data_IF_126593841415
#
_entry.id   IF_126593841415
#
_cell.length_a   1.000
_cell.length_b   1.000
_cell.length_c   1.000
_cell.angle_alpha   90.00
_cell.angle_beta   90.00
_cell.angle_gamma   90.00
#
_symmetry.space_group_name_H-M   'P 1'
#
loop_
_entity.id
_entity.type
_entity.pdbx_description
1 polymer ?
#
# COMPACT_ATOMS: atom_id res chain seq x y z
N UNK A 1 4.14 -2.88 -0.97
CA UNK A 1 2.63 -3.46 -1.08
C UNK A 1 2.22 -4.21 -2.33
N UNK A 2 2.67 -3.96 -3.79
CA UNK A 2 2.25 -4.33 -4.91
C UNK A 2 1.85 -6.12 -4.84
N UNK A 3 2.98 -6.76 -4.56
CA UNK A 3 2.82 -8.55 -4.82
C UNK A 3 1.69 -8.91 -3.82
N UNK A 4 1.99 -8.20 -2.78
CA UNK A 4 0.82 -8.71 -1.35
C UNK A 4 -0.51 -8.87 -2.00
N UNK A 5 -0.47 -7.46 -2.66
CA UNK A 5 -2.19 -7.37 -2.86
C UNK A 5 -2.65 -8.07 -4.52
N UNK A 6 -1.83 -8.81 -5.32
CA UNK A 6 -1.72 -9.35 -6.34
C UNK A 6 -1.71 -10.66 -6.01
N UNK A 7 -1.12 -11.52 -4.53
CA UNK A 7 -1.67 -12.90 -4.20
C UNK A 7 -2.95 -12.61 -3.48
N UNK A 8 -3.47 -11.52 -2.43
CA UNK A 8 -4.38 -11.72 -1.75
C UNK A 8 -5.48 -11.76 -2.76
N UNK A 9 -5.62 -10.61 -3.75
CA UNK A 9 -6.32 -11.02 -5.07
C UNK A 9 -6.89 -11.92 -5.88
N UNK A 10 -5.45 -12.97 -6.16
CA UNK A 10 -5.95 -14.31 -6.66
C UNK A 10 -6.27 -15.03 -5.69
N UNK A 11 -5.85 -15.23 -4.44
CA UNK A 11 -5.75 -16.35 -3.73
C UNK A 11 -7.60 -16.07 -2.76
N UNK A 12 -7.52 -15.32 -2.10
CA UNK A 12 -8.28 -14.58 -1.27
C UNK A 12 -9.41 -14.47 -1.81
N UNK A 13 -9.62 -13.56 -2.76
CA UNK A 13 -10.32 -12.69 -3.28
C UNK A 13 -10.60 -13.54 -4.92
N UNK A 14 -10.51 -14.78 -5.46
CA UNK A 14 -10.44 -15.69 -6.26
C UNK A 14 -10.71 -14.91 -7.64
N UNK A 15 -10.09 -13.71 -7.92
CA UNK A 15 -9.46 -12.89 -9.14
C UNK A 15 -8.74 -13.68 -9.89
N UNK A 16 -8.60 -14.76 -10.19
CA UNK A 16 -7.83 -15.87 -11.44
C UNK A 16 -7.03 -14.96 -12.24
N UNK A 17 -5.61 -14.59 -12.28
CA UNK A 17 -5.10 -13.92 -13.28
C UNK A 17 -5.08 -12.28 -12.80
N UNK A 18 -5.30 -12.08 -11.88
CA UNK A 18 -5.00 -10.53 -11.35
C UNK A 18 -3.40 -10.12 -11.29
N UNK A 19 -3.08 -9.25 -11.55
CA UNK A 19 -1.83 -8.92 -11.67
C UNK A 19 -1.51 -7.60 -11.46
N UNK A 20 -0.20 -6.98 -11.53
CA UNK A 20 0.18 -5.42 -11.74
C UNK A 20 0.00 -5.17 -13.27
N UNK A 21 -0.22 -3.96 -13.98
CA UNK A 21 0.14 -3.94 -15.58
C UNK A 21 1.77 -4.16 -15.66
N UNK A 22 2.39 -3.82 -14.80
CA UNK A 22 3.86 -3.70 -15.23
C UNK A 22 4.64 -4.88 -15.82
N UNK A 23 3.83 -6.11 -15.43
CA UNK A 23 4.29 -7.30 -15.47
C UNK A 23 3.25 -7.71 -16.89
N UNK A 24 1.84 -7.59 -16.37
CA UNK A 24 1.41 -8.03 -17.40
C UNK A 24 -0.23 -6.93 -17.90
N UNK A 25 0.65 -6.50 -19.13
CA UNK A 25 -0.38 -5.08 -19.20
C UNK A 25 -1.74 -5.51 -19.78
N UNK A 26 -1.96 -6.87 -20.09
CA UNK A 26 -3.22 -7.28 -20.29
C UNK A 26 -3.78 -8.52 -19.55
N UNK A 27 -3.29 -7.87 -18.11
CA UNK A 27 -4.46 -8.86 -17.08
C UNK A 27 -5.80 -8.36 -17.17
N UNK A 28 -6.94 -9.19 -16.90
CA UNK A 28 -8.31 -9.18 -16.59
C UNK A 28 -8.47 -8.56 -15.58
N UNK A 29 -7.26 -8.63 -14.99
CA UNK A 29 -7.63 -7.59 -13.38
C UNK A 29 -6.48 -6.96 -12.70
N UNK A 30 -6.56 -5.80 -13.17
CA UNK A 30 -4.98 -4.79 -12.79
C UNK A 30 -5.42 -4.37 -11.53
N UNK A 31 -4.97 -5.05 -10.62
CA UNK A 31 -5.09 -4.66 -9.23
C UNK A 31 -3.97 -3.57 -8.92
N UNK A 32 -2.80 -3.43 -9.63
CA UNK A 32 -1.91 -2.33 -9.57
C UNK A 32 -1.72 -1.87 -10.68
N UNK A 33 -1.65 -0.50 -10.77
CA UNK A 33 -1.81 0.04 -12.17
C UNK A 33 -1.51 1.83 -12.43
N UNK A 34 -1.03 2.11 -13.31
CA UNK A 34 -1.05 3.49 -13.53
C UNK A 34 -2.51 4.03 -13.19
N UNK A 35 -2.29 5.37 -12.47
CA UNK A 35 -3.47 5.79 -12.59
C UNK A 35 -4.14 6.56 -13.76
N UNK A 36 -5.11 6.68 -14.02
CA UNK A 36 -6.00 6.66 -15.50
C UNK A 36 -5.50 8.04 -15.90
N UNK A 37 -5.27 9.44 -14.86
CA UNK A 37 -4.64 10.64 -15.87
C UNK A 37 -3.03 10.46 -16.24
N UNK A 38 -2.58 9.12 -15.89
CA UNK A 38 -0.74 8.78 -16.21
C UNK A 38 -1.21 8.33 -17.39
N UNK A 39 -2.34 7.33 -17.46
CA UNK A 39 -2.45 6.22 -19.24
C UNK A 39 -1.87 6.84 -20.53
N UNK A 40 -2.62 8.58 -20.61
CA UNK A 40 -2.28 9.37 -21.48
C UNK A 40 -1.48 9.89 -21.38
N UNK A 41 -0.12 9.66 -20.82
CA UNK A 41 1.43 10.30 -20.93
C UNK A 41 2.02 9.44 -21.52
N UNK A 42 2.63 9.85 -22.89
CA UNK A 42 3.63 9.22 -23.64
C UNK A 42 4.75 8.59 -22.64
N UNK A 43 5.27 10.20 -22.23
CA UNK A 43 6.55 9.84 -21.47
C UNK A 43 6.55 9.47 -20.13
N UNK A 44 6.74 8.26 -19.76
CA UNK A 44 6.38 7.65 -18.27
C UNK A 44 7.54 8.06 -17.27
N UNK A 45 8.26 9.30 -17.56
CA UNK A 45 9.26 10.02 -16.72
C UNK A 45 8.13 11.08 -15.57
N UNK A 46 6.73 11.58 -16.56
CA UNK A 46 6.18 12.01 -15.46
C UNK A 46 4.93 11.59 -14.78
N UNK A 47 5.13 10.29 -14.33
CA UNK A 47 4.40 9.65 -13.56
C UNK A 47 5.08 8.89 -11.92
N UNK A 48 6.21 9.33 -12.00
CA UNK A 48 6.55 9.06 -10.58
C UNK A 48 6.48 9.57 -9.26
N UNK A 49 6.13 9.36 -8.62
CA UNK A 49 5.63 9.61 -7.06
C UNK A 49 7.42 9.63 -6.18
N UNK A 50 7.71 10.94 -6.18
CA UNK A 50 9.02 10.91 -5.55
C UNK A 50 8.98 12.10 -4.56
N UNK A 51 9.45 11.49 -3.13
CA UNK A 51 9.42 12.40 -2.23
C UNK A 51 8.50 12.50 -0.94
N UNK A 52 8.44 12.99 -0.27
CA UNK A 52 7.34 12.81 1.24
C UNK A 52 6.06 13.69 0.57
N UNK A 53 5.35 12.47 1.01
CA UNK A 53 4.17 12.56 0.73
C UNK A 53 3.16 12.20 2.23
N UNK A 54 1.69 12.79 2.19
CA UNK A 54 0.93 12.41 3.53
C UNK A 54 0.20 11.02 3.96
N UNK A 55 0.31 10.37 4.58
CA UNK A 55 -0.83 9.25 4.66
C UNK A 55 -1.17 9.29 5.83
N UNK A 56 -2.87 9.27 5.79
CA UNK A 56 -4.07 9.35 6.70
C UNK A 56 -4.34 7.78 6.92
N UNK A 57 -3.93 8.04 8.55
CA UNK A 57 -4.38 6.23 8.98
C UNK A 57 -5.66 6.36 9.87
N UNK A 58 -6.23 5.17 9.52
CA UNK A 58 -6.94 4.49 10.04
C UNK A 58 -6.71 4.17 11.63
N UNK A 59 -8.32 4.54 12.54
CA UNK A 59 -8.09 4.40 13.77
C UNK A 59 -7.48 2.75 14.69
N UNK A 60 -8.24 2.08 13.68
CA UNK A 60 -8.37 0.81 14.15
C UNK A 60 -7.22 -0.26 13.54
N UNK A 61 -6.17 0.83 12.71
CA UNK A 61 -4.93 -0.12 12.05
C UNK A 61 -3.89 -0.16 12.83
N UNK A 62 -2.96 -1.18 12.51
CA UNK A 62 -1.84 -1.23 13.18
C UNK A 62 -0.86 -0.19 13.09
N UNK A 63 -0.52 -0.04 11.95
CA UNK A 63 0.03 1.31 11.31
C UNK A 63 -0.39 2.24 12.28
N UNK A 64 -1.72 2.96 12.63
CA UNK A 64 -2.12 3.58 13.67
C UNK A 64 -1.15 3.55 14.85
N UNK A 65 -1.66 2.57 15.83
CA UNK A 65 -1.32 2.03 16.85
C UNK A 65 0.02 1.69 16.63
N UNK A 66 0.85 2.00 15.77
CA UNK A 66 2.55 1.54 15.70
C UNK A 66 3.16 3.02 15.60
N UNK A 67 2.32 4.09 14.66
CA UNK A 67 2.69 5.25 14.86
C UNK A 67 1.98 6.10 15.61
N UNK A 68 1.01 6.23 16.57
CA UNK A 68 0.40 7.11 17.00
C UNK A 68 0.12 8.32 17.04
N UNK A 69 -0.32 8.15 15.74
CA UNK A 69 -0.54 9.94 14.62
C UNK A 69 -1.48 9.24 13.47
N UNK A 70 -2.58 10.42 13.81
CA UNK A 70 -3.47 10.18 12.35
C UNK A 70 -2.67 10.77 11.02
N UNK A 71 -2.29 11.07 10.91
CA UNK A 71 -1.42 11.49 9.83
C UNK A 71 -0.10 11.36 9.74
N UNK A 72 1.03 10.74 8.86
CA UNK A 72 2.35 10.73 8.79
C UNK A 72 3.01 10.87 7.40
N UNK A 73 3.79 10.99 7.05
CA UNK A 73 4.44 11.42 6.03
C UNK A 73 5.67 10.74 5.41
N UNK A 74 5.86 9.73 4.52
CA UNK A 74 6.52 8.87 4.11
C UNK A 74 7.47 9.33 2.81
N UNK A 75 8.24 8.28 2.71
CA UNK A 75 8.94 8.83 1.58
C UNK A 75 8.60 7.93 0.33
N UNK A 76 8.38 8.55 -0.90
CA UNK A 76 8.58 7.65 -1.85
C UNK A 76 8.79 7.47 -3.04
N UNK A 77 9.05 6.41 -3.92
CA UNK A 77 9.81 6.21 -5.11
C UNK A 77 9.21 4.99 -5.83
N UNK A 78 7.89 5.09 -6.33
CA UNK A 78 7.07 4.82 -7.34
C UNK A 78 6.47 5.36 -8.12
N UNK A 79 5.57 4.21 -9.55
CA UNK A 79 4.96 4.81 -10.18
C UNK A 79 3.92 4.36 -10.31
N UNK A 80 3.60 2.87 -10.44
CA UNK A 80 2.32 2.08 -10.14
C UNK A 80 1.75 1.96 -8.54
N UNK A 81 0.31 2.20 -8.77
CA UNK A 81 -0.53 2.57 -7.49
C UNK A 81 -1.77 1.38 -7.35
N UNK A 82 -2.05 1.44 -6.52
CA UNK A 82 -3.08 0.81 -6.06
C UNK A 82 -4.43 0.92 -7.13
N UNK A 83 -5.37 -0.02 -7.65
CA UNK A 83 -6.38 0.14 -8.59
C UNK A 83 -7.59 0.40 -7.63
N UNK A 84 -8.00 2.00 -6.66
CA UNK A 84 -9.09 2.01 -6.59
C UNK A 84 -10.40 1.20 -7.10
N UNK A 85 -10.74 0.54 -8.14
CA UNK A 85 -12.07 -0.28 -8.38
C UNK A 85 -11.57 -1.32 -7.95
N UNK A 86 -11.08 -2.21 -7.36
CA UNK A 86 -10.29 -3.38 -6.21
C UNK A 86 -10.56 -2.85 -5.11
N UNK A 87 -10.47 -2.11 -4.39
CA UNK A 87 -10.44 -1.16 -3.10
C UNK A 87 -11.60 -1.58 -2.41
N UNK A 88 -13.11 -1.84 -2.51
CA UNK A 88 -14.40 -2.06 -2.17
C UNK A 88 -13.82 -3.93 -2.41
N UNK A 89 -14.05 -4.28 -3.56
CA UNK A 89 -13.72 -5.98 -3.60
C UNK A 89 -12.80 -6.94 -2.75
N UNK A 90 -11.39 -6.08 -2.57
CA UNK A 90 -10.51 -6.76 -1.39
C UNK A 90 -10.86 -6.36 0.19
N UNK A 91 -11.57 -5.23 0.33
CA UNK A 91 -11.86 -4.87 1.89
C UNK A 91 -13.11 -5.90 1.98
N UNK A 92 -13.69 -5.89 1.52
CA UNK A 92 -14.80 -7.16 1.74
C UNK A 92 -14.25 -9.10 2.07
N UNK A 93 -13.20 -9.21 1.52
CA UNK A 93 -12.54 -10.19 1.54
C UNK A 93 -11.36 -9.83 2.58
N UNK A 94 -11.28 -9.19 3.48
CA UNK A 94 -10.32 -8.92 4.49
C UNK A 94 -8.76 -7.71 4.35
N UNK A 95 -8.91 -7.69 2.96
CA UNK A 95 -7.85 -6.70 2.53
C UNK A 95 -7.91 -5.21 2.75
N UNK A 96 -7.74 -4.76 3.96
CA UNK A 96 -8.06 -3.35 4.61
C UNK A 96 -7.16 -2.17 3.88
N UNK A 97 -7.63 -1.13 2.85
CA UNK A 97 -6.77 -0.09 3.06
C UNK A 97 -6.86 1.19 4.48
N UNK A 98 -5.21 0.58 4.92
CA UNK A 98 -5.79 1.65 6.36
C UNK A 98 -4.95 2.73 5.91
N UNK A 99 -3.86 3.45 5.31
CA UNK A 99 -3.44 4.47 5.46
C UNK A 99 -3.65 4.98 3.41
N UNK A 100 -3.63 6.30 3.79
CA UNK A 100 -4.66 6.65 2.04
C UNK A 100 -4.10 8.20 2.28
N UNK A 101 -3.50 8.79 1.09
CA UNK A 101 -2.97 10.07 0.97
C UNK A 101 -4.68 10.78 -0.02
N UNK A 102 -4.86 11.55 1.24
CA UNK A 102 -6.48 12.00 1.27
C UNK A 102 -6.66 12.40 0.16
N UNK A 103 -5.77 13.44 -0.39
CA UNK A 103 -5.98 14.66 -1.54
C UNK A 103 -6.13 13.93 -3.35
N UNK A 104 -5.73 13.09 -3.57
CA UNK A 104 -5.08 12.00 -4.71
C UNK A 104 -6.40 10.85 -4.54
N UNK A 105 -6.65 10.14 -3.40
CA UNK A 105 -7.27 8.77 -3.06
C UNK A 105 -6.31 8.13 -3.62
N UNK A 106 -5.20 7.79 -3.07
CA UNK A 106 -4.18 6.77 -3.63
C UNK A 106 -4.19 5.90 -2.17
N UNK A 107 -4.10 4.61 -2.47
CA UNK A 107 -3.89 3.74 -0.84
C UNK A 107 -2.06 3.80 -0.99
N UNK A 108 -2.07 3.75 0.31
CA UNK A 108 -0.30 3.79 0.36
C UNK A 108 -0.27 2.78 1.89
N UNK A 109 -1.41 2.29 2.43
CA UNK A 109 -0.79 1.21 3.04
C UNK A 109 -2.23 0.24 3.32
N UNK A 110 -2.15 -1.27 2.82
CA UNK A 110 -3.00 -2.04 3.16
C UNK A 110 -2.79 -3.38 4.61
N UNK A 111 -3.78 -3.67 5.28
CA UNK A 111 -3.65 -4.42 5.86
C UNK A 111 -4.58 -5.57 6.02
N UNK A 112 -4.04 -6.72 7.06
CA UNK A 112 -5.34 -8.18 7.36
C UNK A 112 -5.51 -7.84 8.58
N UNK A 113 -6.75 -7.51 9.56
CA UNK A 113 -6.73 -7.15 10.72
C UNK A 113 -6.62 -8.77 11.34
N UNK A 114 -7.14 -9.82 10.65
CA UNK A 114 -7.12 -10.81 11.25
C UNK A 114 -5.71 -11.61 11.48
N UNK A 115 -4.95 -11.01 10.77
CA UNK A 115 -3.48 -11.24 10.76
C UNK A 115 -2.66 -10.92 12.13
N UNK A 116 -2.00 -11.44 12.79
CA UNK A 116 -0.76 -10.87 14.00
C UNK A 116 0.10 -9.51 14.06
N UNK A 117 0.27 -9.81 12.65
CA UNK A 117 0.80 -8.65 11.70
C UNK A 117 1.01 -8.97 10.54
N UNK A 118 0.05 -7.83 9.85
CA UNK A 118 0.05 -8.02 8.62
C UNK A 118 0.09 -6.57 7.73
N UNK A 119 1.13 -5.86 8.11
CA UNK A 119 1.32 -4.47 7.14
C UNK A 119 1.97 -4.65 5.91
N UNK A 120 1.01 -3.59 4.75
CA UNK A 120 2.29 -4.04 3.60
C UNK A 120 1.79 -2.27 2.98
N UNK A 121 2.91 -2.00 2.84
CA UNK A 121 3.40 -0.06 2.38
C UNK A 121 3.93 -0.07 0.85
N UNK A 122 3.45 1.31 0.45
CA UNK A 122 3.51 1.75 -0.98
C UNK A 122 5.50 2.66 -0.77
N UNK A 123 5.33 2.87 0.21
CA UNK A 123 6.35 4.26 1.29
C UNK A 123 7.41 3.31 1.23
N UNK A 124 8.52 3.61 1.46
CA UNK A 124 10.16 3.28 1.73
C UNK A 124 9.99 3.29 3.69
N UNK A 125 9.62 3.17 4.52
CA UNK A 125 10.04 3.48 5.89
C UNK A 125 11.40 3.41 5.93
N UNK A 126 12.31 2.70 5.35
CA UNK A 126 13.78 2.31 6.00
C UNK A 126 14.36 3.87 5.43
N UNK A 127 13.99 4.95 4.98
CA UNK A 127 14.62 6.11 4.63
C UNK A 127 14.34 7.11 5.99
N UNK A 128 13.09 6.55 7.17
CA UNK A 128 12.93 7.24 7.72
C UNK A 128 13.71 6.79 9.46
N UNK A 129 14.53 5.65 9.39
CA UNK A 129 14.63 4.99 10.20
C UNK A 129 16.25 5.24 10.45
N UNK A 130 16.12 5.53 12.43
CA UNK A 130 17.94 5.71 12.49
C UNK A 130 18.17 4.76 13.84
N UNK A 131 19.61 4.84 14.19
CA UNK A 131 19.89 3.84 15.26
C UNK A 131 19.02 4.13 16.36
N UNK A 132 19.33 5.39 16.99
CA UNK A 132 18.33 5.90 18.14
C UNK A 132 16.59 6.35 18.32
N UNK A 133 15.77 5.96 16.97
CA UNK A 133 14.69 6.58 16.46
C UNK A 133 14.63 5.05 15.51
N UNK A 134 13.90 4.17 15.61
CA UNK A 134 13.64 2.71 14.60
C UNK A 134 12.15 3.39 14.83
N UNK A 135 12.48 3.30 13.01
CA UNK A 135 11.01 3.08 12.57
C UNK A 135 9.54 2.46 13.42
N UNK A 136 9.14 3.21 13.72
CA UNK A 136 7.57 2.45 14.42
C UNK A 136 7.14 1.46 13.39
N UNK A 137 6.65 1.40 12.30
CA UNK A 137 6.37 -0.21 11.51
C UNK A 137 7.61 -1.34 11.83
N UNK A 138 9.07 -0.85 11.85
CA UNK A 138 9.70 -1.66 11.68
C UNK A 138 9.52 -2.26 13.26
N UNK A 139 9.66 -1.40 14.33
CA UNK A 139 9.73 -1.72 15.37
C UNK A 139 8.21 -2.84 16.10
N UNK A 140 7.36 -2.46 15.63
CA UNK A 140 6.34 -2.96 15.98
C UNK A 140 5.87 -4.14 15.32
N UNK A 141 6.55 -4.38 14.23
CA UNK A 141 6.93 -6.06 13.27
C UNK A 141 7.61 -6.72 14.03
N UNK A 142 9.00 -6.38 14.62
CA UNK A 142 9.47 -7.33 15.33
C UNK A 142 9.07 -7.63 16.56
N UNK A 143 8.16 -6.55 17.65
CA UNK A 143 7.37 -6.71 18.52
C UNK A 143 6.23 -8.13 18.34
N UNK A 144 6.03 -7.45 17.32
CA UNK A 144 4.57 -8.77 16.65
C UNK A 144 5.36 -10.46 16.32
N UNK A 145 6.15 -10.29 16.06
CA UNK A 145 7.27 -11.78 15.79
C UNK A 145 7.73 -12.42 17.21
N UNK A 146 8.13 -11.59 17.72
CA UNK A 146 8.09 -11.97 19.30
C UNK A 146 7.35 -12.63 20.13
N UNK A 147 6.30 -12.76 19.74
CA UNK A 147 4.99 -13.70 20.73
C UNK A 147 4.91 -14.82 20.18
#
# INVERSE_FOLDING_TARGET
MHCATVEFARNVAKLKGANTTEFNPKTPYPVIDFLPEQKKIKDKGGTMRLGTYPCRLKKSSFSYQAYRKSVVYERHRHRYEFNNEYRQILAEKGLKATGIFSERNLVEIVEIPEHPWFVAVQFHPEFQSRPGSPHPLFRDFIKAAMK
#
